data_IF_520361764443
#
_entry.id   IF_520361764443
#
_cell.length_a   1.000
_cell.length_b   1.000
_cell.length_c   1.000
_cell.angle_alpha   90.00
_cell.angle_beta   90.00
_cell.angle_gamma   90.00
#
_symmetry.space_group_name_H-M   'P 1'
#
loop_
_entity.id
_entity.type
_entity.pdbx_description
1 polymer ?
#
# COMPACT_ATOMS: atom_id res chain seq x y z
N UNK A 1 -0.35 -10.83 22.68
CA UNK A 1 0.44 -10.83 21.38
C UNK A 1 0.54 -9.03 21.31
N UNK A 2 1.99 -8.73 20.95
CA UNK A 2 1.67 -7.27 20.15
C UNK A 2 1.30 -7.16 18.92
N UNK A 3 0.77 -6.31 18.75
CA UNK A 3 0.23 -5.65 16.81
C UNK A 3 1.07 -5.57 16.45
N UNK A 4 0.91 -6.27 14.78
CA UNK A 4 1.84 -5.96 13.77
C UNK A 4 0.91 -5.18 13.11
N UNK A 5 2.33 -3.77 13.13
CA UNK A 5 2.22 -2.77 12.75
C UNK A 5 2.04 -2.64 10.64
N UNK A 6 1.02 -2.19 9.74
CA UNK A 6 1.56 -2.06 8.45
C UNK A 6 1.07 -0.81 8.05
N UNK A 7 2.53 -0.54 6.85
CA UNK A 7 1.95 -0.03 5.82
C UNK A 7 1.39 -1.00 4.49
N UNK A 8 0.10 -0.31 3.73
CA UNK A 8 -0.31 -0.73 3.08
C UNK A 8 0.23 0.40 2.05
N UNK A 9 0.89 0.23 0.77
CA UNK A 9 1.45 0.84 -0.31
C UNK A 9 0.54 0.59 -1.15
N UNK A 10 -0.03 1.28 -2.57
CA UNK A 10 -0.76 1.19 -3.60
C UNK A 10 -2.08 0.45 -3.16
N UNK A 11 -2.58 0.96 -2.52
CA UNK A 11 -3.57 0.27 -1.57
C UNK A 11 -4.65 0.03 -2.52
N UNK A 12 -4.96 0.56 -3.41
CA UNK A 12 -6.08 0.57 -4.32
C UNK A 12 -7.44 0.56 -3.68
N UNK A 13 -8.48 -0.59 -3.57
CA UNK A 13 -9.70 -0.96 -3.05
C UNK A 13 -9.44 -1.61 -1.50
N UNK A 14 -8.41 -1.77 -1.18
CA UNK A 14 -7.82 -2.31 -0.11
C UNK A 14 -7.75 -4.28 0.20
N UNK A 15 -8.15 -4.89 -1.19
CA UNK A 15 -8.01 -6.30 -1.29
C UNK A 15 -7.08 -7.13 -0.56
N UNK A 16 -5.60 -6.25 -0.45
CA UNK A 16 -4.75 -7.13 0.08
C UNK A 16 -4.82 -6.98 1.33
N UNK A 17 -5.17 -5.92 1.64
CA UNK A 17 -5.16 -5.48 3.24
C UNK A 17 -6.50 -6.37 4.11
N UNK A 18 -7.27 -6.43 3.25
CA UNK A 18 -8.57 -7.67 4.00
C UNK A 18 -8.15 -9.25 3.85
N UNK A 19 -6.82 -9.17 2.89
CA UNK A 19 -6.47 -10.74 2.89
C UNK A 19 -5.29 -10.96 4.15
N UNK A 20 -4.93 -9.96 4.30
CA UNK A 20 -3.73 -10.11 4.84
C UNK A 20 -4.76 -9.80 6.77
N UNK A 21 -5.63 -9.10 6.77
CA UNK A 21 -6.22 -9.14 7.95
C UNK A 21 -6.69 -10.65 8.23
N UNK A 22 -7.31 -11.47 7.82
CA UNK A 22 -7.81 -12.84 7.38
C UNK A 22 -6.55 -13.44 7.65
N UNK A 23 -5.34 -13.70 7.26
CA UNK A 23 -4.03 -14.57 7.67
C UNK A 23 -3.37 -14.10 8.98
N UNK A 24 -3.20 -12.15 9.48
CA UNK A 24 -2.75 -12.32 10.48
C UNK A 24 -3.17 -11.34 11.50
N UNK A 25 -4.09 -12.32 12.18
CA UNK A 25 -5.41 -11.72 13.04
C UNK A 25 -5.13 -10.21 14.00
N UNK A 26 -3.96 -10.14 14.31
CA UNK A 26 -3.42 -9.25 15.09
C UNK A 26 -2.55 -7.88 14.06
N UNK A 27 -2.93 -7.96 12.35
CA UNK A 27 -2.16 -6.42 12.07
C UNK A 27 -3.04 -5.73 12.06
N UNK A 28 -2.59 -4.49 12.56
CA UNK A 28 -3.08 -3.44 12.20
C UNK A 28 -2.36 -2.36 11.46
N UNK A 29 -3.25 -1.86 10.03
CA UNK A 29 -2.73 -0.78 9.01
C UNK A 29 -2.60 0.80 9.95
N UNK A 30 -1.89 1.50 9.81
CA UNK A 30 -1.11 2.65 10.41
C UNK A 30 -1.07 3.46 9.11
N UNK A 31 -1.12 3.08 8.22
CA UNK A 31 -1.22 4.03 6.78
C UNK A 31 -1.37 3.35 5.14
N UNK A 32 -2.13 4.15 4.55
CA UNK A 32 -2.47 3.63 3.53
C UNK A 32 -2.10 4.71 2.67
N UNK A 33 -1.51 4.66 1.35
CA UNK A 33 -0.91 4.94 0.06
C UNK A 33 -1.31 5.17 -1.36
N UNK A 34 -2.49 5.62 -2.04
CA UNK A 34 -2.94 5.19 -2.56
C UNK A 34 -3.39 6.73 -3.71
N UNK A 35 -3.22 6.57 -4.92
CA UNK A 35 -3.30 7.93 -5.95
C UNK A 35 -4.43 8.06 -6.46
N UNK A 36 -5.61 7.11 -6.19
CA UNK A 36 -6.82 6.90 -7.38
C UNK A 36 -7.72 7.82 -6.63
N UNK A 37 -8.06 8.34 -6.44
CA UNK A 37 -9.32 9.42 -6.11
C UNK A 37 -10.54 8.34 -5.74
N UNK A 38 -10.65 7.50 -6.85
CA UNK A 38 -11.87 6.67 -6.93
C UNK A 38 -11.90 5.53 -5.92
N UNK A 39 -10.35 4.90 -5.45
CA UNK A 39 -10.20 4.05 -4.68
C UNK A 39 -9.77 4.64 -3.11
N UNK A 40 -9.55 5.93 -3.25
CA UNK A 40 -9.47 6.40 -1.84
C UNK A 40 -11.35 6.80 -1.12
N UNK A 41 -11.62 7.13 -2.26
CA UNK A 41 -13.26 7.19 -1.74
C UNK A 41 -13.49 5.78 -1.43
N UNK A 42 -13.32 4.77 -1.43
CA UNK A 42 -13.91 3.16 -1.76
C UNK A 42 -12.83 2.97 -0.07
N UNK A 43 -11.10 3.17 0.15
CA UNK A 43 -10.83 3.15 1.53
C UNK A 43 -11.67 4.01 2.65
N UNK A 44 -11.65 5.31 2.42
CA UNK A 44 -12.51 5.85 3.05
C UNK A 44 -14.05 5.60 3.61
N UNK A 45 -14.57 4.69 2.86
CA UNK A 45 -15.92 4.02 3.09
C UNK A 45 -15.65 3.36 3.40
N UNK A 46 -15.00 2.37 3.61
CA UNK A 46 -14.78 1.33 3.79
C UNK A 46 -13.71 1.15 5.65
N UNK A 47 -13.13 2.74 6.10
CA UNK A 47 -12.86 2.86 7.28
C UNK A 47 -13.88 3.20 8.19
N UNK A 48 -15.09 3.91 7.29
CA UNK A 48 -16.15 4.50 8.09
C UNK A 48 -17.32 3.55 8.73
N UNK A 49 -17.43 2.54 7.77
CA UNK A 49 -17.77 0.87 8.16
C UNK A 49 -17.05 0.06 8.99
N UNK A 50 -16.00 0.28 9.64
CA UNK A 50 -15.17 -0.39 10.37
C UNK A 50 -14.67 -1.71 9.62
N UNK A 51 -14.44 -2.20 8.59
CA UNK A 51 -14.47 -2.92 7.57
C UNK A 51 -12.44 -2.70 7.51
N UNK A 52 -12.04 -1.52 7.48
CA UNK A 52 -10.64 -1.33 7.30
C UNK A 52 -10.49 -0.35 9.03
N UNK A 53 -9.20 -0.43 8.90
CA UNK A 53 -8.38 0.07 10.18
C UNK A 53 -8.48 1.85 9.78
N UNK A 54 -9.00 2.14 11.09
CA UNK A 54 -9.12 3.77 11.38
C UNK A 54 -7.18 4.25 10.97
N UNK A 55 -6.80 4.74 10.31
CA UNK A 55 -5.71 5.10 9.69
C UNK A 55 -5.24 6.48 8.22
N UNK A 56 -4.72 6.98 8.34
CA UNK A 56 -4.78 8.30 7.03
C UNK A 56 -4.62 7.40 5.92
N UNK A 57 -4.91 8.06 4.81
CA UNK A 57 -4.74 7.67 3.65
C UNK A 57 -3.94 9.18 2.87
N UNK A 58 -2.59 8.47 2.57
CA UNK A 58 -1.79 9.50 1.73
C UNK A 58 -1.50 9.37 0.11
N UNK A 59 -1.47 10.55 -0.65
CA UNK A 59 -2.08 10.70 -2.30
C UNK A 59 -0.64 9.91 -3.18
N UNK A 60 0.29 10.71 -2.56
CA UNK A 60 1.69 9.69 -3.64
C UNK A 60 3.00 9.55 -2.53
N UNK A 61 3.44 8.02 -3.02
CA UNK A 61 3.95 7.10 -2.88
C UNK A 61 5.59 8.10 -3.05
N UNK A 62 6.11 8.61 -4.00
CA UNK A 62 7.23 9.01 -4.11
C UNK A 62 7.37 10.53 -3.14
N UNK A 63 6.51 11.39 -2.11
CA UNK A 63 6.06 12.12 -1.24
C UNK A 63 6.09 11.18 -0.08
N UNK A 64 5.59 9.54 0.06
CA UNK A 64 5.37 9.70 1.43
C UNK A 64 6.72 9.15 2.18
N UNK A 65 6.37 9.39 3.28
CA UNK A 65 7.37 9.48 4.60
C UNK A 65 6.88 8.75 5.67
N UNK A 66 7.87 8.05 6.59
CA UNK A 66 7.30 6.89 7.47
C UNK A 66 8.37 6.67 8.45
N UNK A 67 8.33 7.45 10.14
CA UNK A 67 9.39 6.93 10.57
C UNK A 67 9.41 5.40 11.18
N UNK A 68 10.15 5.21 12.51
CA UNK A 68 10.82 3.99 12.85
C UNK A 68 9.01 3.36 13.06
N UNK A 69 9.18 2.02 13.03
CA UNK A 69 7.71 1.27 14.30
C UNK A 69 6.36 0.62 12.71
N UNK A 70 7.07 0.45 11.45
CA UNK A 70 6.24 -0.77 10.91
C UNK A 70 7.13 -2.03 11.00
N UNK A 71 6.09 -2.83 10.78
CA UNK A 71 6.46 -4.02 11.32
C UNK A 71 6.22 -4.87 9.95
N UNK A 72 5.70 -4.13 9.31
CA UNK A 72 5.17 -4.71 7.38
C UNK A 72 4.92 -3.67 6.49
N UNK A 73 5.44 -3.79 5.29
CA UNK A 73 5.07 -3.23 4.70
C UNK A 73 4.45 -3.94 3.54
N UNK A 74 3.65 -3.88 2.75
CA UNK A 74 2.84 -4.77 1.99
C UNK A 74 2.43 -3.88 0.49
N UNK A 75 1.95 -4.73 -0.25
CA UNK A 75 1.02 -3.57 -1.32
C UNK A 75 1.72 -4.49 -2.83
N UNK A 76 1.03 -3.68 -3.65
CA UNK A 76 1.44 -4.21 -5.22
C UNK A 76 1.17 -3.27 -6.19
N UNK A 77 2.77 -2.39 -6.88
CA UNK A 77 2.96 -1.74 -7.22
C UNK A 77 2.15 -1.79 -8.99
N UNK A 78 2.11 -1.10 -9.70
CA UNK A 78 1.40 -0.74 -10.94
C UNK A 78 2.50 -1.95 -12.13
N UNK A 79 1.81 -2.91 -12.56
CA UNK A 79 2.53 -3.81 -13.57
C UNK A 79 2.25 -3.45 -15.38
N UNK A 80 1.45 -2.43 -15.53
CA UNK A 80 1.23 -2.60 -16.78
C UNK A 80 2.92 -2.07 -17.55
N UNK A 81 3.89 -1.68 -17.22
CA UNK A 81 4.94 -1.69 -18.04
C UNK A 81 5.86 -3.11 -17.90
N UNK A 82 5.25 -4.00 -17.13
CA UNK A 82 6.10 -5.27 -16.87
C UNK A 82 4.84 -6.51 -17.57
N UNK A 83 3.68 -6.25 -17.89
CA UNK A 83 2.86 -7.21 -18.17
C UNK A 83 2.64 -7.82 -19.57
N UNK A 84 2.67 -9.17 -19.49
CA UNK A 84 2.94 -9.49 -21.02
C UNK A 84 1.60 -8.90 -21.88
N UNK A 85 0.45 -8.68 -20.98
CA UNK A 85 -0.88 -7.96 -22.06
C UNK A 85 -0.39 -6.31 -21.81
N UNK A 86 0.73 -5.30 -21.89
CA UNK A 86 1.51 -3.83 -21.53
C UNK A 86 2.15 -3.77 -22.77
N UNK A 87 2.93 -2.69 -22.58
CA UNK A 87 3.89 -2.19 -23.37
C UNK A 87 5.22 -2.84 -23.29
N UNK A 88 5.14 -3.86 -21.98
CA UNK A 88 6.69 -4.18 -22.28
C UNK A 88 7.95 -3.40 -21.89
N UNK A 89 7.61 -1.94 -21.19
CA UNK A 89 8.63 -1.08 -21.47
C UNK A 89 9.38 -1.65 -20.24
N UNK A 90 9.28 -2.42 -18.86
CA UNK A 90 10.34 -3.01 -18.45
C UNK A 90 10.16 -2.15 -16.81
N UNK A 91 10.87 -2.60 -16.00
CA UNK A 91 10.48 -2.52 -14.57
C UNK A 91 11.19 -0.85 -14.16
N UNK A 92 11.85 -0.48 -14.87
CA UNK A 92 11.94 1.38 -14.94
C UNK A 92 11.07 2.20 -16.01
N UNK A 93 9.81 1.14 -16.23
CA UNK A 93 8.77 2.18 -17.10
C UNK A 93 8.05 3.33 -15.96
N UNK A 94 7.51 4.28 -16.28
CA UNK A 94 6.91 5.36 -15.66
C UNK A 94 5.79 4.87 -14.68
N UNK A 95 5.26 3.89 -14.50
CA UNK A 95 4.52 3.30 -13.96
C UNK A 95 4.98 1.78 -12.80
N UNK A 96 5.59 0.97 -13.73
CA UNK A 96 6.71 -0.18 -12.62
C UNK A 96 7.36 0.36 -12.24
N UNK A 97 8.19 1.24 -12.66
CA UNK A 97 9.48 2.24 -11.62
C UNK A 97 8.89 2.75 -10.51
N UNK A 98 7.84 2.69 -10.04
CA UNK A 98 7.48 3.19 -8.77
C UNK A 98 7.63 2.21 -7.79
N UNK A 99 8.32 0.71 -8.14
CA UNK A 99 8.64 -0.43 -7.36
C UNK A 99 10.12 0.07 -6.91
N UNK A 100 10.97 1.18 -7.39
CA UNK A 100 12.20 1.93 -6.32
C UNK A 100 11.27 2.46 -5.57
N UNK A 101 10.10 2.87 -5.18
CA UNK A 101 9.65 3.89 -4.21
C UNK A 101 9.14 3.00 -2.86
N UNK A 102 8.64 2.00 -3.12
CA UNK A 102 8.89 0.81 -2.55
C UNK A 102 9.39 -0.06 -2.06
N UNK A 103 11.06 0.31 -2.63
CA UNK A 103 11.77 -0.49 -2.05
C UNK A 103 12.62 0.79 -1.10
N UNK A 104 12.56 2.22 -1.48
CA UNK A 104 12.79 3.24 -0.28
C UNK A 104 12.16 3.31 0.53
N UNK A 105 10.78 2.98 1.12
CA UNK A 105 10.32 2.83 1.85
C UNK A 105 10.46 1.72 3.13
N UNK A 106 10.70 0.21 2.71
CA UNK A 106 11.07 -1.13 2.63
C UNK A 106 12.68 -0.36 3.55
N UNK A 107 13.55 0.41 2.88
CA UNK A 107 14.37 1.06 3.77
C UNK A 107 14.52 1.77 4.83
N UNK A 108 13.41 2.61 4.66
CA UNK A 108 13.18 3.65 5.56
C UNK A 108 12.52 2.83 6.92
N UNK A 109 12.12 2.11 6.92
CA UNK A 109 11.32 1.45 8.50
C UNK A 109 12.28 0.15 9.08
N UNK A 110 13.50 -0.21 8.37
CA UNK A 110 14.25 -0.83 9.20
C UNK A 110 14.79 -0.74 10.30
#
# INVERSE_FOLDING_TARGET
MRSVRGISLFSGIAGLDLGLKRAIPDLRVVAYVEQDADCQRVLRARIADGLLDDAPIFDDVRTFEWGAGADLVFGGFPCQDVSNAGKRAGIDGERSGLWSEFARIVGMVR
#
